data_IF_238368186318
#
_entry.id   IF_238368186318
#
_cell.length_a   1.000
_cell.length_b   1.000
_cell.length_c   1.000
_cell.angle_alpha   90.00
_cell.angle_beta   90.00
_cell.angle_gamma   90.00
#
_symmetry.space_group_name_H-M   'P 1'
#
loop_
_entity.id
_entity.type
_entity.pdbx_description
1 polymer ?
#
# COMPACT_ATOMS: atom_id res chain seq x y z
N UNK A 1 -14.49 6.34 -15.50
CA UNK A 1 -14.81 7.05 -14.11
C UNK A 1 -13.41 8.12 -14.20
N UNK A 2 -13.03 9.30 -14.25
CA UNK A 2 -12.62 10.34 -14.00
C UNK A 2 -12.25 10.57 -12.73
N UNK A 3 -11.17 10.22 -12.45
CA UNK A 3 -10.01 10.21 -11.01
C UNK A 3 -11.04 10.81 -9.70
N UNK A 4 -11.07 9.50 -9.17
CA UNK A 4 -11.47 9.85 -7.80
C UNK A 4 -11.49 11.18 -6.61
N UNK A 5 -10.84 11.52 -7.54
CA UNK A 5 -9.51 12.67 -6.70
C UNK A 5 -10.76 13.95 -6.70
N UNK A 6 -11.69 13.93 -6.42
CA UNK A 6 -12.62 14.97 -5.93
C UNK A 6 -14.03 14.02 -5.47
N UNK A 7 -13.42 13.14 -4.45
CA UNK A 7 -14.53 12.82 -3.54
C UNK A 7 -16.02 13.69 -3.53
N UNK A 8 -15.46 14.97 -3.19
CA UNK A 8 -16.33 15.81 -2.56
C UNK A 8 -17.08 15.92 -3.88
N UNK A 9 -17.01 16.00 -4.90
CA UNK A 9 -18.05 15.69 -6.40
C UNK A 9 -18.95 14.45 -6.49
N UNK A 10 -18.75 13.79 -5.63
CA UNK A 10 -18.86 12.25 -6.01
C UNK A 10 -20.24 12.23 -4.86
N UNK A 11 -19.71 13.02 -3.27
CA UNK A 11 -21.35 12.86 -2.44
C UNK A 11 -22.16 14.00 -2.49
N UNK A 12 -21.83 14.99 -3.12
CA UNK A 12 -22.61 16.34 -3.55
C UNK A 12 -24.08 15.40 -4.28
N UNK A 13 -25.12 16.64 -3.70
CA UNK A 13 -26.33 16.42 -4.62
C UNK A 13 -26.35 17.16 -5.93
N UNK A 14 -25.39 17.51 -6.75
CA UNK A 14 -25.32 18.21 -7.43
C UNK A 14 -25.53 16.90 -8.68
N UNK A 15 -25.69 17.53 -10.12
CA UNK A 15 -26.11 16.80 -11.09
C UNK A 15 -24.99 15.87 -11.42
N UNK A 16 -25.36 14.39 -11.82
CA UNK A 16 -24.22 13.77 -12.24
C UNK A 16 -23.00 12.98 -11.07
N UNK A 17 -23.38 13.22 -9.73
CA UNK A 17 -22.78 12.91 -8.76
C UNK A 17 -23.74 10.96 -8.89
N UNK A 18 -22.41 10.32 -7.16
CA UNK A 18 -22.58 9.40 -7.21
C UNK A 18 -24.06 9.40 -6.50
N UNK A 19 -24.23 10.09 -5.08
CA UNK A 19 -25.65 10.43 -4.60
C UNK A 19 -27.06 11.03 -5.45
N UNK A 20 -26.76 11.68 -6.49
CA UNK A 20 -27.86 11.73 -7.56
C UNK A 20 -28.21 10.85 -8.01
N UNK A 21 -27.06 10.14 -8.57
CA UNK A 21 -27.48 8.51 -9.47
C UNK A 21 -28.31 7.71 -8.32
N UNK A 22 -28.32 7.80 -7.42
CA UNK A 22 -28.54 6.36 -6.19
C UNK A 22 -29.97 6.86 -6.18
N UNK A 23 -30.06 8.58 -5.91
CA UNK A 23 -31.48 9.17 -5.27
C UNK A 23 -32.23 8.73 -6.61
N UNK A 24 -31.78 8.71 -7.77
CA UNK A 24 -32.50 8.53 -9.20
C UNK A 24 -33.05 7.08 -9.19
N UNK A 25 -31.89 6.22 -9.22
CA UNK A 25 -32.16 4.93 -9.40
C UNK A 25 -33.23 4.67 -8.27
N UNK A 26 -33.49 4.95 -6.88
CA UNK A 26 -34.54 4.86 -6.11
C UNK A 26 -35.66 5.25 -6.23
N UNK A 27 -36.12 6.07 -7.51
CA UNK A 27 -37.20 6.85 -7.49
C UNK A 27 -37.35 8.06 -6.44
N UNK A 28 -36.68 8.72 -5.39
CA UNK A 28 -37.08 9.01 -4.26
C UNK A 28 -36.51 10.76 -4.93
N UNK A 29 -36.02 11.06 -5.26
CA UNK A 29 -35.05 12.69 -6.08
C UNK A 29 -36.45 12.76 -6.21
N UNK A 30 -37.17 13.30 -7.32
CA UNK A 30 -38.71 14.05 -7.11
C UNK A 30 -39.46 14.52 -5.86
N UNK A 31 -39.55 13.24 -4.97
CA UNK A 31 -40.78 13.87 -3.68
C UNK A 31 -39.80 14.78 -2.87
N UNK A 32 -38.34 14.06 -2.87
CA UNK A 32 -37.74 14.81 -1.94
C UNK A 32 -37.72 15.97 -2.05
N UNK A 33 -37.11 16.90 -3.41
CA UNK A 33 -37.13 18.24 -3.17
C UNK A 33 -38.69 18.94 -3.17
N UNK A 34 -39.61 18.11 -3.79
CA UNK A 34 -41.22 18.95 -3.64
C UNK A 34 -41.48 18.80 -1.98
N UNK A 35 -40.91 18.00 -1.79
CA UNK A 35 -41.24 18.43 0.39
C UNK A 35 -40.41 18.56 0.79
N UNK A 36 -39.04 19.04 0.44
CA UNK A 36 -38.16 19.72 1.20
C UNK A 36 -38.36 21.23 0.79
N UNK A 37 -38.83 21.74 -0.47
CA UNK A 37 -38.98 23.20 -0.92
C UNK A 37 -40.54 23.74 -0.09
N UNK A 38 -41.03 22.73 -0.17
CA UNK A 38 -42.46 23.01 1.03
C UNK A 38 -42.40 22.72 1.95
N UNK A 39 -41.70 22.23 3.02
CA UNK A 39 -41.45 22.46 4.66
C UNK A 39 -40.89 23.89 4.92
N UNK A 40 -39.75 23.89 3.83
CA UNK A 40 -38.70 25.15 3.51
C UNK A 40 -39.83 26.64 3.14
N UNK A 41 -40.62 26.30 2.90
CA UNK A 41 -41.63 27.89 2.26
C UNK A 41 -42.32 27.74 3.51
N UNK A 42 -42.89 27.23 4.13
CA UNK A 42 -43.59 27.06 5.58
C UNK A 42 -42.46 27.72 6.47
N UNK A 43 -41.51 27.55 6.54
CA UNK A 43 -40.24 27.96 7.60
C UNK A 43 -40.45 29.41 7.79
N UNK A 44 -41.02 29.73 8.94
CA UNK A 44 -41.00 30.94 9.59
C UNK A 44 -39.86 31.66 10.11
N UNK A 45 -38.77 32.17 9.82
CA UNK A 45 -37.74 32.53 10.92
C UNK A 45 -37.53 33.53 11.55
N UNK A 46 -38.95 34.25 11.62
CA UNK A 46 -39.28 35.08 12.70
C UNK A 46 -39.95 34.38 13.78
N UNK A 47 -40.40 33.22 14.37
CA UNK A 47 -40.87 32.26 14.56
C UNK A 47 -40.14 31.99 16.12
N UNK A 48 -39.13 31.96 15.96
CA UNK A 48 -38.23 31.57 17.40
C UNK A 48 -38.04 32.93 18.13
N UNK A 49 -38.35 32.54 19.33
CA UNK A 49 -38.38 33.40 20.40
C UNK A 49 -37.59 34.16 20.84
N UNK A 50 -36.17 33.04 21.06
CA UNK A 50 -35.14 33.35 21.19
C UNK A 50 -34.38 34.20 20.53
N UNK A 51 -34.73 34.09 19.10
CA UNK A 51 -33.74 35.47 18.11
C UNK A 51 -34.24 36.79 18.47
N UNK A 52 -35.31 37.03 18.68
CA UNK A 52 -35.69 38.33 19.01
C UNK A 52 -36.30 39.26 18.09
N UNK A 53 -36.35 38.07 16.58
CA UNK A 53 -37.05 38.79 15.32
C UNK A 53 -38.03 39.33 15.05
N UNK A 54 -39.35 38.77 15.59
CA UNK A 54 -40.25 39.17 16.34
C UNK A 54 -40.66 40.60 16.81
N UNK A 55 -39.92 41.20 17.73
CA UNK A 55 -39.83 42.23 18.21
C UNK A 55 -39.22 43.30 17.59
N UNK A 56 -37.91 43.31 16.80
CA UNK A 56 -37.90 43.70 15.63
C UNK A 56 -38.89 44.10 14.85
N UNK A 57 -39.47 43.27 14.29
CA UNK A 57 -39.97 43.27 12.62
C UNK A 57 -40.92 43.97 13.55
N UNK A 58 -41.89 43.98 14.67
CA UNK A 58 -42.90 44.60 14.73
C UNK A 58 -42.49 46.11 15.23
N UNK A 59 -41.39 46.12 15.71
CA UNK A 59 -40.51 47.73 15.64
C UNK A 59 -40.63 48.38 14.56
N UNK A 60 -40.17 47.83 13.37
CA UNK A 60 -40.33 47.78 11.59
C UNK A 60 -41.87 48.54 11.64
N UNK A 61 -42.66 47.44 11.93
CA UNK A 61 -44.12 47.93 11.33
C UNK A 61 -44.45 48.88 11.74
N UNK A 62 -44.26 49.17 13.30
CA UNK A 62 -44.67 50.30 13.79
C UNK A 62 -43.75 51.55 13.49
N UNK A 63 -42.88 51.54 13.20
CA UNK A 63 -42.22 52.60 12.15
C UNK A 63 -42.48 52.94 11.14
N UNK A 64 -42.93 51.57 9.94
CA UNK A 64 -43.73 52.22 8.47
C UNK A 64 -45.00 52.56 8.94
N UNK A 65 -45.45 52.27 9.72
CA UNK A 65 -46.99 52.81 9.64
C UNK A 65 -46.90 54.25 10.16
N UNK A 66 -46.00 54.88 10.53
CA UNK A 66 -46.55 56.62 11.28
C UNK A 66 -45.70 57.60 9.48
N UNK A 67 -45.07 56.63 8.29
CA UNK A 67 -44.78 57.22 7.04
C UNK A 67 -45.70 56.70 5.81
N UNK A 68 -46.61 55.06 5.67
CA UNK A 68 -47.16 54.65 4.81
C UNK A 68 -48.61 54.30 5.35
N UNK A 69 -49.64 55.00 4.32
CA UNK A 69 -51.35 54.93 4.72
C UNK A 69 -51.19 52.92 5.04
N UNK A 70 -52.20 52.77 6.07
CA UNK A 70 -52.38 51.41 6.38
C UNK A 70 -52.73 49.89 5.39
N UNK A 71 -53.52 50.85 4.73
CA UNK A 71 -54.31 50.38 3.44
C UNK A 71 -53.69 49.57 2.39
N UNK A 72 -52.09 50.17 2.37
CA UNK A 72 -50.87 49.60 2.03
C UNK A 72 -50.26 47.98 2.12
N UNK A 73 -50.94 47.64 3.22
CA UNK A 73 -51.01 46.53 3.45
C UNK A 73 -48.78 46.10 4.11
N UNK A 74 -48.43 47.10 4.58
CA UNK A 74 -47.14 46.73 4.47
C UNK A 74 -46.45 46.14 5.83
N UNK A 75 -46.18 44.88 6.12
CA UNK A 75 -45.93 43.93 7.23
C UNK A 75 -44.72 43.21 6.73
N UNK A 76 -43.56 43.73 7.48
CA UNK A 76 -42.42 42.97 7.27
C UNK A 76 -42.58 41.68 7.53
N UNK A 77 -41.93 40.80 7.02
CA UNK A 77 -41.50 39.25 7.23
C UNK A 77 -40.54 38.62 6.82
N UNK A 78 -40.01 37.66 7.15
CA UNK A 78 -38.83 37.19 6.92
C UNK A 78 -39.27 35.83 6.24
N UNK A 79 -38.74 35.13 4.97
CA UNK A 79 -38.96 34.10 4.33
C UNK A 79 -37.81 33.51 3.84
N UNK A 80 -37.74 32.47 3.77
CA UNK A 80 -36.62 31.54 3.15
C UNK A 80 -36.65 32.19 1.13
N UNK A 81 -35.78 33.03 0.50
CA UNK A 81 -36.12 33.07 -0.96
C UNK A 81 -34.77 32.32 -1.78
N UNK A 82 -35.31 32.20 -2.87
CA UNK A 82 -34.12 31.32 -3.56
C UNK A 82 -34.36 30.21 -3.34
N UNK A 83 -35.73 29.02 -3.20
CA UNK A 83 -35.67 27.65 -3.16
C UNK A 83 -35.92 27.14 -4.28
N UNK A 84 -34.58 27.10 -4.96
CA UNK A 84 -34.57 26.71 -6.35
C UNK A 84 -34.09 25.08 -5.92
N UNK A 85 -33.93 24.29 -6.66
CA UNK A 85 -33.57 22.27 -6.81
C UNK A 85 -32.10 22.63 -6.86
N UNK A 86 -31.63 23.79 -8.00
CA UNK A 86 -30.26 24.11 -7.85
C UNK A 86 -29.56 24.74 -6.42
N UNK A 87 -30.09 25.92 -5.88
CA UNK A 87 -29.35 26.04 -4.71
C UNK A 87 -29.70 25.29 -3.67
N UNK A 88 -30.54 24.71 -3.36
CA UNK A 88 -30.85 23.46 -2.17
C UNK A 88 -29.70 22.25 -2.20
N UNK A 89 -29.60 22.44 -3.39
CA UNK A 89 -28.09 21.06 -3.98
C UNK A 89 -27.00 21.98 -3.74
N UNK A 90 -26.89 22.90 -3.57
CA UNK A 90 -25.40 23.68 -2.76
C UNK A 90 -25.82 23.69 -1.75
N UNK A 91 -26.65 23.69 -0.59
CA UNK A 91 -27.02 23.94 0.51
C UNK A 91 -27.00 22.54 1.39
N UNK A 92 -27.79 21.55 1.00
CA UNK A 92 -27.82 20.67 1.54
C UNK A 92 -26.71 19.56 1.41
N UNK A 93 -25.92 18.52 2.49
CA UNK A 93 -24.31 17.86 2.41
C UNK A 93 -24.84 16.89 3.19
N UNK A 94 -24.36 15.85 3.21
CA UNK A 94 -24.00 14.75 3.35
C UNK A 94 -23.68 14.59 4.99
N UNK A 95 -23.88 14.32 5.96
CA UNK A 95 -23.16 13.71 7.21
C UNK A 95 -22.85 12.81 7.58
N UNK A 96 -21.59 12.79 8.19
CA UNK A 96 -21.61 10.71 8.87
C UNK A 96 -20.97 10.76 10.09
N UNK A 97 -21.46 9.99 10.93
CA UNK A 97 -20.95 9.74 12.26
C UNK A 97 -19.75 9.71 12.10
N UNK A 98 -18.99 10.13 13.47
CA UNK A 98 -17.35 9.98 13.74
C UNK A 98 -17.11 8.90 14.74
N UNK A 99 -17.86 7.80 14.88
CA UNK A 99 -17.74 6.93 15.87
C UNK A 99 -18.67 6.66 16.64
N UNK A 100 -18.70 6.01 17.72
CA UNK A 100 -20.42 5.65 18.26
C UNK A 100 -20.77 6.93 19.32
N UNK A 101 -21.53 7.41 18.69
CA UNK A 101 -22.61 8.24 19.54
C UNK A 101 -23.49 9.49 18.25
N UNK A 102 -23.55 10.38 18.70
CA UNK A 102 -24.78 11.63 17.88
C UNK A 102 -23.61 12.49 16.89
N UNK A 103 -22.41 12.46 17.26
CA UNK A 103 -21.51 13.02 16.73
C UNK A 103 -21.38 12.95 15.39
N UNK A 104 -21.80 13.82 14.53
CA UNK A 104 -21.29 14.11 13.15
C UNK A 104 -20.53 14.80 12.33
N UNK A 105 -20.14 14.66 11.17
CA UNK A 105 -19.64 15.72 10.63
C UNK A 105 -19.66 15.73 9.16
N UNK A 106 -19.33 17.11 8.58
CA UNK A 106 -20.04 16.47 6.65
C UNK A 106 -19.32 16.09 6.30
N UNK A 107 -19.46 15.49 5.36
CA UNK A 107 -17.97 13.92 4.34
C UNK A 107 -16.82 14.97 3.78
N UNK A 108 -17.27 16.49 3.56
CA UNK A 108 -15.83 16.81 3.01
C UNK A 108 -14.39 17.13 4.62
N UNK A 109 -15.34 17.34 5.91
CA UNK A 109 -14.46 17.05 6.63
C UNK A 109 -14.22 15.62 7.16
N UNK A 110 -14.16 14.82 6.24
CA UNK A 110 -13.74 13.64 6.54
C UNK A 110 -12.29 12.96 6.01
N UNK A 111 -11.38 12.06 6.68
CA UNK A 111 -10.16 11.81 6.26
C UNK A 111 -10.53 10.57 4.89
N UNK A 112 -9.50 10.91 3.83
CA UNK A 112 -9.33 10.31 2.44
C UNK A 112 -9.81 9.10 2.51
N UNK A 113 -9.28 8.11 3.54
CA UNK A 113 -9.78 6.84 3.42
C UNK A 113 -11.05 6.72 3.58
N UNK A 114 -11.85 6.90 4.55
CA UNK A 114 -13.26 7.04 5.03
C UNK A 114 -14.11 7.68 3.53
N UNK A 115 -13.72 8.47 3.00
CA UNK A 115 -14.53 9.09 1.76
C UNK A 115 -14.44 8.36 0.56
N UNK A 116 -12.91 7.64 0.31
CA UNK A 116 -12.71 6.63 -0.85
C UNK A 116 -13.52 5.08 -0.76
N UNK A 117 -13.80 4.86 0.98
CA UNK A 117 -14.63 3.63 1.28
C UNK A 117 -16.32 3.96 0.96
N UNK A 118 -16.59 5.08 1.60
CA UNK A 118 -17.97 6.01 0.88
C UNK A 118 -18.46 5.81 -0.39
N UNK A 119 -17.25 5.98 -1.67
CA UNK A 119 -17.28 6.40 -2.71
C UNK A 119 -17.21 4.95 -3.49
N UNK A 120 -16.76 3.55 -2.76
CA UNK A 120 -16.81 2.50 -3.31
C UNK A 120 -17.90 1.72 -2.91
N UNK A 121 -18.59 2.00 -1.12
CA UNK A 121 -20.37 1.92 -1.38
C UNK A 121 -21.15 2.11 -2.41
N UNK A 122 -21.14 3.14 -2.37
CA UNK A 122 -22.10 4.19 -3.66
C UNK A 122 -22.15 3.41 -4.75
N UNK A 123 -20.99 3.37 -5.41
CA UNK A 123 -20.71 2.62 -6.13
C UNK A 123 -21.13 0.69 -6.39
N UNK A 124 -20.97 0.50 -5.25
CA UNK A 124 -21.85 -1.22 -5.07
C UNK A 124 -23.01 -0.95 -5.22
N UNK A 125 -23.67 0.07 -4.39
CA UNK A 125 -25.20 0.21 -4.36
C UNK A 125 -25.63 0.00 -5.99
N UNK A 126 -24.62 1.20 -6.87
CA UNK A 126 -25.33 1.52 -8.40
C UNK A 126 -24.93 0.40 -9.18
N UNK A 127 -24.17 -1.06 -8.77
CA UNK A 127 -23.89 -1.78 -9.17
C UNK A 127 -25.17 -2.73 -9.41
N UNK A 128 -25.94 -3.05 -8.20
CA UNK A 128 -26.51 -3.87 -7.46
C UNK A 128 -27.67 -3.92 -8.06
N UNK A 129 -28.03 -2.48 -9.12
CA UNK A 129 -29.20 -2.11 -9.83
C UNK A 129 -28.99 -2.05 -11.19
N UNK A 130 -27.82 -2.47 -11.64
CA UNK A 130 -27.56 -2.68 -13.12
C UNK A 130 -26.96 -3.98 -12.88
N UNK A 131 -27.40 -4.48 -15.06
CA UNK A 131 -26.72 -6.20 -14.99
C UNK A 131 -25.37 -5.34 -15.90
N UNK A 132 -24.36 -6.25 -16.19
CA UNK A 132 -23.11 -6.04 -16.51
C UNK A 132 -22.34 -4.98 -16.40
N UNK A 133 -22.33 -4.40 -15.29
CA UNK A 133 -21.03 -3.13 -14.97
C UNK A 133 -19.67 -3.53 -15.32
N UNK A 134 -19.14 -2.30 -15.84
CA UNK A 134 -17.67 -3.13 -15.64
C UNK A 134 -17.32 -2.11 -14.96
N UNK A 135 -15.90 -1.95 -14.23
CA UNK A 135 -15.22 -1.49 -12.82
C UNK A 135 -14.18 -1.28 -13.54
N UNK A 136 -13.79 0.21 -13.46
CA UNK A 136 -12.07 0.58 -13.70
C UNK A 136 -11.76 1.31 -12.81
N UNK A 137 -11.12 0.85 -12.29
CA UNK A 137 -10.06 2.08 -10.96
C UNK A 137 -8.94 2.08 -10.83
N UNK A 138 -8.42 3.18 -10.55
CA UNK A 138 -7.32 4.12 -10.40
C UNK A 138 -6.75 3.48 -8.64
N UNK A 139 -5.87 3.04 -8.86
CA UNK A 139 -5.00 3.13 -6.93
C UNK A 139 -6.22 3.05 -6.27
N UNK A 140 -7.07 1.98 -6.21
CA UNK A 140 -7.88 1.79 -5.32
C UNK A 140 -7.51 1.74 -3.58
N UNK A 141 -6.47 1.43 -3.40
CA UNK A 141 -5.34 1.75 -2.14
C UNK A 141 -5.14 3.14 -1.62
N UNK A 142 -5.45 3.73 -2.92
CA UNK A 142 -4.81 5.64 -1.68
C UNK A 142 -5.83 5.51 -0.18
N UNK A 143 -5.07 6.05 0.25
CA UNK A 143 -5.39 6.31 2.02
C UNK A 143 -6.21 5.38 2.55
N UNK A 144 -6.03 3.54 2.12
CA UNK A 144 -6.91 2.73 2.33
C UNK A 144 -5.87 1.71 3.62
N UNK A 145 -6.18 1.09 4.67
CA UNK A 145 -5.28 0.60 5.28
C UNK A 145 -5.27 -0.69 4.46
N UNK A 146 -3.98 -1.61 4.62
CA UNK A 146 -3.99 -2.96 4.01
C UNK A 146 -4.85 -4.01 3.93
N UNK A 147 -5.70 -3.96 4.80
CA UNK A 147 -6.94 -5.20 5.28
C UNK A 147 -7.91 -4.85 4.46
N UNK A 148 -8.34 -3.44 4.22
CA UNK A 148 -9.39 -2.90 3.36
C UNK A 148 -9.25 -2.78 2.08
N UNK A 149 -8.40 -2.93 1.77
CA UNK A 149 -7.46 -2.89 0.27
C UNK A 149 -8.01 -4.16 -0.19
N UNK A 150 -7.94 -5.78 0.13
CA UNK A 150 -8.44 -6.50 -0.08
C UNK A 150 -9.80 -6.88 -0.15
N UNK A 151 -10.37 -6.33 1.11
CA UNK A 151 -12.14 -6.09 0.81
C UNK A 151 -12.40 -5.72 -0.33
N UNK A 152 -12.20 -3.97 -0.64
CA UNK A 152 -12.52 -3.65 -1.57
C UNK A 152 -12.29 -4.32 -2.83
N UNK A 153 -11.10 -5.06 -3.79
CA UNK A 153 -11.26 -5.59 -4.59
C UNK A 153 -11.59 -6.98 -4.45
N UNK A 154 -11.96 -7.76 -3.52
CA UNK A 154 -13.01 -8.87 -3.60
C UNK A 154 -14.62 -8.19 -3.78
N UNK A 155 -15.37 -7.30 -2.68
CA UNK A 155 -17.04 -7.15 -3.07
C UNK A 155 -16.80 -6.35 -4.65
N UNK A 156 -15.92 -5.60 -5.23
CA UNK A 156 -16.00 -5.04 -6.67
C UNK A 156 -16.29 -6.05 -7.47
N UNK A 157 -14.65 -7.43 -7.55
CA UNK A 157 -15.22 -8.24 -8.17
C UNK A 157 -16.02 -9.32 -8.52
N UNK A 158 -17.03 -9.14 -7.08
CA UNK A 158 -17.91 -9.97 -6.78
C UNK A 158 -19.09 -9.52 -7.63
N UNK A 159 -19.46 -7.75 -7.64
CA UNK A 159 -20.41 -6.88 -8.01
C UNK A 159 -20.56 -6.71 -9.57
N UNK A 160 -19.07 -7.22 -9.75
CA UNK A 160 -18.93 -6.57 -11.62
C UNK A 160 -18.49 -7.58 -12.77
N UNK A 161 -19.37 -7.85 -13.69
CA UNK A 161 -18.84 -8.51 -14.80
C UNK A 161 -17.36 -8.44 -15.53
N UNK A 162 -16.83 -7.22 -15.04
CA UNK A 162 -15.54 -7.23 -15.61
C UNK A 162 -14.94 -6.06 -14.41
N UNK A 163 -13.63 -6.23 -13.87
CA UNK A 163 -13.14 -5.18 -13.58
C UNK A 163 -12.02 -5.10 -13.45
N UNK A 164 -11.06 -3.71 -13.82
CA UNK A 164 -10.05 -3.21 -13.99
C UNK A 164 -9.25 -1.89 -12.63
N UNK A 165 -8.33 -2.86 -12.66
CA UNK A 165 -7.24 -2.21 -11.77
C UNK A 165 -6.07 -1.76 -12.13
N UNK A 166 -5.83 -0.28 -11.66
CA UNK A 166 -4.38 -0.08 -12.12
C UNK A 166 -3.74 0.39 -10.40
N UNK A 167 -2.36 -0.70 -9.96
CA UNK A 167 -2.28 -0.41 -8.33
C UNK A 167 -0.58 -0.66 -8.73
N UNK A 168 -0.22 -0.03 -7.28
CA UNK A 168 1.10 0.34 -6.64
C UNK A 168 1.19 -0.81 -5.51
N UNK A 169 -0.03 -1.46 -4.71
CA UNK A 169 -0.01 -2.19 -3.66
C UNK A 169 0.07 -3.64 -4.36
N UNK A 170 0.74 -4.35 -3.66
CA UNK A 170 1.24 -5.52 -3.31
C UNK A 170 -0.17 -6.33 -2.83
N UNK A 171 -0.75 -5.76 -1.77
CA UNK A 171 -1.98 -6.16 -1.09
C UNK A 171 -3.38 -6.30 -2.11
N UNK A 172 -3.53 -5.26 -3.39
CA UNK A 172 -3.98 -5.45 -4.38
C UNK A 172 -3.74 -6.58 -5.30
N UNK A 173 -2.91 -6.64 -5.73
CA UNK A 173 -1.66 -7.36 -6.76
C UNK A 173 -2.52 -9.11 -6.51
N UNK A 174 -2.30 -9.61 -4.39
CA UNK A 174 -2.43 -10.20 -4.28
C UNK A 174 -3.82 -11.08 -4.56
N UNK A 175 -4.97 -10.13 -4.52
CA UNK A 175 -6.30 -10.82 -4.69
C UNK A 175 -6.83 -11.38 -6.67
N UNK A 176 -5.27 -11.08 -7.65
CA UNK A 176 -5.54 -11.49 -8.45
C UNK A 176 -4.63 -12.69 -8.63
N UNK A 177 -5.21 -13.59 -9.35
CA UNK A 177 -3.94 -14.74 -10.42
C UNK A 177 -3.10 -13.95 -11.05
N UNK A 178 -2.15 -14.96 -11.22
CA UNK A 178 -0.45 -14.23 -12.06
C UNK A 178 -0.99 -13.84 -13.55
N UNK A 179 -2.47 -14.30 -14.21
CA UNK A 179 -2.28 -14.56 -15.38
C UNK A 179 -3.41 -13.56 -15.43
N UNK A 180 -3.58 -13.09 -14.47
CA UNK A 180 -4.52 -11.64 -14.19
C UNK A 180 -3.88 -10.15 -14.79
N UNK A 181 -2.62 -10.12 -13.71
CA UNK A 181 -1.97 -9.32 -13.80
C UNK A 181 -1.33 -8.94 -14.93
N UNK A 182 -1.44 -7.66 -15.58
CA UNK A 182 -0.02 -7.12 -16.65
C UNK A 182 0.49 -6.28 -15.93
N UNK A 183 1.75 -6.41 -16.29
CA UNK A 183 3.35 -5.68 -16.15
C UNK A 183 3.28 -4.44 -16.75
N UNK A 184 3.37 -3.34 -16.72
CA UNK A 184 3.63 -2.54 -18.01
C UNK A 184 4.97 -1.41 -17.52
N UNK A 185 5.97 -1.56 -18.65
CA UNK A 185 6.81 -1.26 -18.69
C UNK A 185 7.07 -0.16 -19.34
N UNK A 186 8.35 0.93 -19.68
CA UNK A 186 9.07 2.08 -20.37
C UNK A 186 10.03 1.48 -20.56
N UNK A 187 10.32 0.82 -21.93
CA UNK A 187 11.74 1.31 -22.28
C UNK A 187 12.65 2.04 -22.64
N UNK A 188 13.64 2.03 -22.10
CA UNK A 188 14.54 3.31 -22.47
C UNK A 188 14.17 3.81 -24.24
N UNK A 189 13.89 3.85 -24.70
CA UNK A 189 12.80 4.64 -25.99
C UNK A 189 11.82 5.42 -25.73
N UNK A 190 11.51 5.27 -24.53
CA UNK A 190 9.81 5.63 -23.68
C UNK A 190 9.08 5.33 -24.01
N UNK A 191 8.94 3.76 -25.04
CA UNK A 191 7.94 2.80 -25.32
C UNK A 191 7.47 2.08 -24.10
N UNK A 192 5.60 2.56 -24.20
CA UNK A 192 5.55 1.44 -23.21
C UNK A 192 5.11 0.47 -23.59
N UNK A 193 5.63 -0.31 -22.64
CA UNK A 193 5.50 -2.16 -23.24
C UNK A 193 4.55 -3.07 -22.07
N UNK A 194 3.54 -3.69 -22.10
CA UNK A 194 2.87 -4.99 -21.22
C UNK A 194 3.46 -5.68 -21.52
N UNK A 195 3.48 -6.49 -20.43
CA UNK A 195 3.92 -8.15 -20.15
C UNK A 195 2.99 -8.89 -19.16
N UNK A 196 2.72 -9.71 -19.17
CA UNK A 196 1.77 -11.03 -18.78
C UNK A 196 2.57 -11.45 -17.92
N UNK A 197 2.50 -11.93 -17.14
CA UNK A 197 2.81 -12.77 -15.82
C UNK A 197 2.88 -14.80 -16.10
N UNK A 198 3.65 -15.38 -16.79
CA UNK A 198 3.55 -16.52 -17.01
C UNK A 198 4.33 -17.63 -15.47
N UNK A 199 3.46 -17.68 -14.72
CA UNK A 199 4.08 -18.50 -13.82
C UNK A 199 4.97 -19.83 -14.09
N UNK A 200 6.62 -19.85 -14.00
CA UNK A 200 7.15 -21.00 -13.85
C UNK A 200 6.57 -22.28 -13.49
N UNK A 201 6.87 -23.59 -14.05
CA UNK A 201 6.08 -24.97 -13.75
C UNK A 201 6.81 -25.48 -12.37
N UNK A 202 7.95 -24.81 -12.05
CA UNK A 202 8.45 -25.22 -10.82
C UNK A 202 7.90 -24.33 -9.25
N UNK A 203 6.75 -23.36 -9.77
CA UNK A 203 6.24 -22.17 -8.36
C UNK A 203 4.76 -22.57 -9.03
N UNK A 204 4.56 -24.14 -8.22
CA UNK A 204 3.27 -24.10 -7.88
C UNK A 204 2.47 -23.45 -6.95
N UNK A 205 1.07 -23.38 -7.74
CA UNK A 205 -0.19 -22.32 -7.46
C UNK A 205 -0.45 -22.11 -6.60
N UNK A 206 -0.38 -23.54 -5.41
CA UNK A 206 -0.92 -22.97 -4.08
C UNK A 206 0.57 -22.54 -3.02
N UNK A 207 1.83 -22.66 -3.66
CA UNK A 207 2.82 -22.10 -2.91
C UNK A 207 2.59 -20.34 -3.00
N UNK A 208 2.45 -19.70 -4.55
CA UNK A 208 2.34 -18.78 -4.83
C UNK A 208 1.73 -17.85 -4.17
N UNK A 209 0.16 -18.47 -3.67
CA UNK A 209 -0.94 -18.29 -2.96
C UNK A 209 -0.68 -17.50 -1.73
N UNK A 210 0.00 -18.92 -1.08
CA UNK A 210 0.39 -18.80 0.87
C UNK A 210 1.80 -18.54 1.11
N UNK A 211 2.73 -18.74 0.29
CA UNK A 211 4.04 -18.38 1.16
C UNK A 211 4.83 -16.97 -0.01
N UNK A 212 4.49 -17.00 -0.70
CA UNK A 212 5.26 -15.50 -1.59
C UNK A 212 4.06 -14.50 -1.72
N UNK A 213 3.06 -14.51 -1.64
CA UNK A 213 2.17 -13.35 -2.01
C UNK A 213 2.90 -11.66 -1.90
N UNK A 214 3.07 -11.63 -0.64
CA UNK A 214 2.88 -10.27 -0.44
C UNK A 214 4.65 -9.89 -1.19
N UNK A 215 5.90 -10.06 -1.20
CA UNK A 215 6.91 -10.53 -1.71
C UNK A 215 7.03 -10.48 -3.06
N UNK A 216 5.94 -11.48 -3.58
CA UNK A 216 6.33 -11.70 -4.88
C UNK A 216 5.78 -10.66 -5.40
N UNK A 217 4.35 -10.05 -5.40
CA UNK A 217 3.83 -8.71 -5.73
C UNK A 217 4.67 -7.25 -5.19
N UNK A 218 5.57 -7.72 -4.37
CA UNK A 218 6.80 -6.64 -4.05
C UNK A 218 7.50 -6.57 -4.85
N UNK A 219 8.05 -7.40 -5.37
CA UNK A 219 8.88 -7.91 -6.40
C UNK A 219 8.63 -7.38 -7.99
N UNK A 220 7.14 -7.81 -8.35
CA UNK A 220 6.76 -7.35 -9.63
C UNK A 220 6.49 -5.77 -9.62
N UNK A 221 6.08 -5.14 -8.64
CA UNK A 221 5.89 -3.48 -8.18
C UNK A 221 7.69 -2.53 -7.79
N UNK A 222 8.82 -3.59 -7.82
CA UNK A 222 10.30 -3.03 -8.01
C UNK A 222 10.97 -2.60 -8.84
N UNK A 223 11.98 -2.22 -9.23
CA UNK A 223 12.69 -2.05 -10.38
C UNK A 223 13.52 -3.16 -10.57
N UNK A 224 14.53 -3.88 -9.24
CA UNK A 224 15.36 -4.41 -9.55
C UNK A 224 14.78 -5.38 -8.48
N UNK A 225 15.19 -6.83 -8.57
CA UNK A 225 14.66 -7.80 -7.60
C UNK A 225 15.99 -8.51 -7.44
N UNK A 226 16.37 -9.01 -6.06
CA UNK A 226 17.31 -9.62 -5.23
C UNK A 226 16.41 -10.99 -4.91
N UNK A 227 16.89 -12.15 -5.63
CA UNK A 227 16.08 -13.58 -5.25
C UNK A 227 17.16 -14.40 -4.29
N UNK A 228 16.47 -14.33 -3.15
CA UNK A 228 17.68 -15.37 -2.33
C UNK A 228 17.04 -16.75 -2.01
N UNK A 229 18.07 -17.44 -1.81
CA UNK A 229 17.90 -18.98 -1.86
C UNK A 229 16.82 -19.35 -1.07
N UNK A 230 16.89 -18.96 -0.07
CA UNK A 230 16.23 -19.08 1.44
C UNK A 230 15.78 -17.74 1.84
N UNK A 231 15.07 -17.71 2.89
CA UNK A 231 14.26 -17.39 4.09
C UNK A 231 15.64 -16.44 5.16
N UNK A 232 16.54 -17.43 5.42
CA UNK A 232 17.99 -16.62 6.06
C UNK A 232 18.21 -16.02 5.05
N UNK A 233 19.21 -15.67 4.21
CA UNK A 233 19.13 -14.84 3.27
C UNK A 233 18.90 -14.00 2.53
N UNK A 234 17.16 -13.74 3.03
CA UNK A 234 16.48 -13.12 1.99
C UNK A 234 16.14 -12.18 3.93
N UNK A 235 16.47 -12.19 4.72
CA UNK A 235 16.48 -11.53 5.65
C UNK A 235 17.83 -11.14 6.07
N UNK A 236 18.84 -11.52 6.40
CA UNK A 236 20.32 -10.75 6.17
C UNK A 236 21.37 -9.93 5.89
N UNK A 237 20.47 -10.49 4.02
CA UNK A 237 21.11 -9.26 3.26
C UNK A 237 20.87 -7.86 3.22
N UNK A 238 19.63 -7.88 3.11
CA UNK A 238 18.74 -6.40 3.52
C UNK A 238 19.08 -6.24 4.90
N UNK A 239 19.49 -7.07 5.86
CA UNK A 239 19.81 -5.99 7.31
C UNK A 239 21.11 -5.57 6.94
N UNK A 240 22.16 -6.51 6.61
CA UNK A 240 23.79 -6.19 6.41
C UNK A 240 23.64 -4.78 5.43
N UNK A 241 23.11 -4.68 4.48
CA UNK A 241 23.10 -3.23 3.21
C UNK A 241 22.26 -2.38 4.49
N UNK A 242 21.43 -2.38 5.21
CA UNK A 242 21.21 -1.39 5.94
C UNK A 242 21.98 -1.21 6.97
N UNK A 243 22.88 -2.01 8.03
CA UNK A 243 23.68 -1.88 8.87
C UNK A 243 25.01 -0.91 8.36
N UNK A 244 25.35 -1.72 6.66
CA UNK A 244 26.58 -0.95 6.71
C UNK A 244 26.22 0.64 5.83
N UNK A 245 25.10 0.35 6.04
CA UNK A 245 24.50 2.19 4.93
C UNK A 245 24.38 3.16 6.53
N UNK A 246 24.11 2.78 7.31
CA UNK A 246 24.10 3.13 8.50
C UNK A 246 25.70 3.62 9.15
N UNK A 247 26.55 2.59 9.04
CA UNK A 247 27.89 2.63 9.34
C UNK A 247 28.87 3.70 8.43
N UNK A 248 28.79 3.40 7.21
CA UNK A 248 29.63 4.15 5.80
C UNK A 248 28.42 4.62 4.86
N UNK A 249 27.42 5.56 4.78
CA UNK A 249 26.40 5.85 3.81
C UNK A 249 27.21 5.92 2.63
N UNK A 250 29.18 6.32 2.28
CA UNK A 250 29.44 6.98 1.14
C UNK A 250 29.99 5.65 0.45
N UNK A 251 30.12 4.79 1.25
CA UNK A 251 30.43 3.50 0.83
C UNK A 251 28.84 2.51 0.44
N UNK A 252 28.08 2.51 0.94
CA UNK A 252 27.19 1.20 0.95
C UNK A 252 25.66 2.19 0.77
N UNK A 253 25.11 1.45 0.58
CA UNK A 253 23.24 1.85 0.28
C UNK A 253 22.65 0.53 0.67
N UNK A 254 21.34 0.95 1.00
CA UNK A 254 20.44 0.04 1.68
C UNK A 254 19.87 -0.45 -0.11
N UNK A 255 19.15 -1.51 0.75
CA UNK A 255 18.87 -2.26 -0.29
C UNK A 255 17.36 -1.75 -1.01
N UNK A 256 16.79 -1.03 -0.15
CA UNK A 256 15.54 -0.12 -0.30
C UNK A 256 15.81 1.07 -1.47
N UNK A 257 16.89 1.72 -1.09
CA UNK A 257 17.60 3.09 -1.75
C UNK A 257 17.88 2.61 -2.81
N UNK A 258 18.43 1.36 -3.52
CA UNK A 258 19.01 0.99 -4.73
C UNK A 258 17.23 0.82 -5.47
N UNK A 259 16.58 -0.11 -5.10
CA UNK A 259 15.11 0.16 -5.40
C UNK A 259 15.01 -1.35 -5.83
N UNK A 260 15.42 -2.33 -4.69
CA UNK A 260 16.06 -3.44 -4.42
C UNK A 260 15.05 -3.83 -3.77
N UNK A 261 13.96 -5.42 -4.42
CA UNK A 261 12.87 -5.79 -3.81
C UNK A 261 13.74 -7.34 -3.33
N UNK A 262 13.54 -8.06 -1.83
CA UNK A 262 14.20 -9.07 -2.00
C UNK A 262 13.17 -10.38 -1.68
N UNK A 263 13.48 -11.34 -2.83
CA UNK A 263 12.39 -12.09 -2.84
C UNK A 263 13.08 -14.10 -2.40
N UNK A 264 12.48 -14.74 -1.41
CA UNK A 264 12.49 -15.76 -1.19
C UNK A 264 12.39 -16.92 -2.41
N UNK A 265 13.45 -17.47 -2.86
CA UNK A 265 12.92 -19.06 -3.96
C UNK A 265 12.34 -19.72 -3.21
N UNK A 266 13.07 -20.00 -1.75
CA UNK A 266 12.26 -21.48 -1.17
C UNK A 266 12.84 -22.36 -1.94
N UNK A 267 14.22 -22.20 -1.99
CA UNK A 267 15.48 -23.67 -2.45
C UNK A 267 15.90 -23.09 -3.68
N UNK A 268 17.03 -23.65 -3.84
CA UNK A 268 17.95 -23.34 -4.95
C UNK A 268 17.63 -24.43 -6.03
N UNK A 269 16.50 -24.91 -6.33
CA UNK A 269 16.11 -25.15 -8.04
C UNK A 269 14.82 -24.24 -8.21
N UNK A 270 14.84 -22.96 -7.76
CA UNK A 270 13.98 -22.11 -8.27
C UNK A 270 14.35 -20.74 -8.80
N UNK A 271 15.88 -20.80 -7.86
CA UNK A 271 16.10 -19.39 -8.13
C UNK A 271 15.86 -19.33 -10.19
N UNK A 272 16.73 -20.01 -11.11
CA UNK A 272 16.93 -19.58 -12.39
C UNK A 272 15.35 -19.43 -12.81
N UNK A 273 13.96 -20.08 -12.69
CA UNK A 273 12.89 -19.82 -13.16
C UNK A 273 12.54 -18.62 -12.59
N UNK A 274 12.73 -18.08 -11.24
CA UNK A 274 12.38 -17.06 -10.80
C UNK A 274 13.18 -15.89 -11.33
N UNK A 275 14.15 -16.14 -11.68
CA UNK A 275 15.46 -15.21 -12.51
C UNK A 275 14.37 -15.15 -13.95
N UNK A 276 15.07 -16.07 -14.86
CA UNK A 276 14.45 -15.95 -15.90
C UNK A 276 12.83 -15.21 -15.89
N UNK A 277 11.86 -14.95 -15.32
CA UNK A 277 10.43 -14.75 -15.26
C UNK A 277 11.13 -12.76 -14.80
N UNK A 278 11.37 -12.74 -14.04
CA UNK A 278 11.73 -11.22 -13.94
C UNK A 278 12.50 -10.43 -14.46
N UNK A 279 13.57 -11.27 -15.45
CA UNK A 279 13.97 -10.40 -16.14
C UNK A 279 13.15 -10.97 -17.55
N UNK A 280 11.98 -11.67 -17.78
CA UNK A 280 11.48 -11.38 -18.80
C UNK A 280 10.41 -10.11 -18.72
N UNK A 281 10.05 -10.01 -17.52
CA UNK A 281 9.55 -8.48 -16.62
C UNK A 281 10.15 -7.49 -17.50
N UNK A 282 11.30 -6.89 -17.52
CA UNK A 282 12.38 -6.10 -18.04
C UNK A 282 13.12 -5.57 -16.74
N UNK A 283 12.93 -6.51 -15.18
CA UNK A 283 13.82 -6.06 -14.39
C UNK A 283 15.37 -6.57 -14.52
N UNK A 284 16.02 -5.57 -13.43
CA UNK A 284 17.54 -6.35 -13.33
C UNK A 284 16.92 -7.22 -11.94
N UNK A 285 18.04 -8.51 -12.04
CA UNK A 285 17.74 -9.95 -11.18
C UNK A 285 18.89 -10.03 -10.96
N UNK A 286 18.83 -10.05 -9.53
CA UNK A 286 19.88 -10.55 -8.67
C UNK A 286 19.71 -11.85 -8.07
N UNK A 287 20.78 -12.36 -7.79
CA UNK A 287 20.50 -13.66 -7.06
C UNK A 287 21.52 -13.90 -5.89
N UNK A 288 21.25 -14.37 -4.80
CA UNK A 288 22.17 -14.73 -3.81
C UNK A 288 22.11 -16.31 -3.48
N UNK A 289 22.84 -17.24 -3.56
CA UNK A 289 23.09 -18.59 -2.68
C UNK A 289 24.25 -18.77 -2.07
N UNK A 290 23.69 -20.03 -1.66
CA UNK A 290 24.88 -21.13 -1.32
C UNK A 290 25.33 -21.53 -2.71
N UNK A 291 26.77 -22.32 -2.32
CA UNK A 291 27.73 -23.22 -3.62
C UNK A 291 26.85 -24.23 -4.17
N UNK A 292 26.72 -24.03 -5.30
CA UNK A 292 25.67 -24.56 -6.20
C UNK A 292 26.54 -25.70 -6.91
N UNK A 293 25.68 -26.63 -7.56
CA UNK A 293 26.37 -27.54 -8.78
C UNK A 293 26.34 -27.26 -9.84
N UNK A 294 27.24 -27.36 -10.76
CA UNK A 294 27.70 -26.45 -11.61
C UNK A 294 26.78 -26.49 -12.87
N UNK A 295 25.91 -27.75 -13.04
CA UNK A 295 24.67 -27.17 -14.20
C UNK A 295 23.53 -26.26 -13.87
N UNK A 296 23.54 -26.17 -12.32
CA UNK A 296 22.45 -25.50 -11.63
C UNK A 296 22.86 -23.74 -11.69
N UNK A 297 24.32 -23.96 -11.35
CA UNK A 297 24.89 -22.62 -11.34
C UNK A 297 24.92 -21.84 -12.44
N UNK A 298 25.32 -22.72 -13.74
CA UNK A 298 25.18 -22.34 -15.11
C UNK A 298 23.66 -21.86 -15.71
N UNK A 299 22.56 -22.65 -15.01
CA UNK A 299 21.08 -22.22 -15.61
C UNK A 299 20.82 -20.93 -14.67
N UNK A 300 21.30 -20.65 -13.27
CA UNK A 300 20.98 -19.20 -12.21
C UNK A 300 21.75 -18.43 -13.45
N UNK A 301 22.92 -18.79 -13.91
CA UNK A 301 23.76 -17.32 -14.75
C UNK A 301 23.30 -16.70 -15.59
N UNK A 302 22.52 -17.69 -16.56
CA UNK A 302 22.04 -17.60 -17.55
C UNK A 302 20.36 -16.72 -17.41
N UNK A 303 20.26 -16.63 -16.25
CA UNK A 303 18.80 -16.11 -15.92
C UNK A 303 18.84 -14.69 -14.81
N UNK A 304 20.08 -14.30 -14.76
CA UNK A 304 19.70 -13.45 -13.89
C UNK A 304 21.41 -12.21 -14.23
N UNK A 305 20.72 -10.90 -13.94
CA UNK A 305 22.14 -10.14 -14.43
C UNK A 305 23.30 -10.53 -13.29
N UNK A 306 23.38 -10.63 -12.61
CA UNK A 306 24.52 -11.18 -12.16
C UNK A 306 24.35 -12.41 -10.19
N UNK A 307 24.91 -13.57 -10.47
CA UNK A 307 25.43 -13.94 -9.13
C UNK A 307 25.99 -13.79 -8.09
N UNK A 308 25.73 -13.96 -7.25
CA UNK A 308 26.36 -13.75 -5.75
C UNK A 308 26.46 -14.97 -5.16
N UNK A 309 27.61 -15.96 -5.25
CA UNK A 309 27.55 -17.31 -4.73
C UNK A 309 28.94 -17.24 -3.82
N UNK A 310 28.64 -17.56 -2.63
CA UNK A 310 29.79 -17.82 -1.46
C UNK A 310 30.13 -19.33 -1.22
N UNK A 311 31.02 -19.37 -0.69
CA UNK A 311 31.71 -20.78 -0.67
C UNK A 311 31.29 -21.57 0.63
N UNK A 312 30.77 -21.30 1.14
CA UNK A 312 30.23 -21.91 2.80
C UNK A 312 28.69 -22.99 2.62
N UNK A 313 28.51 -23.80 3.12
CA UNK A 313 27.72 -24.44 2.72
C UNK A 313 25.98 -23.67 3.22
N UNK A 314 26.10 -22.79 3.79
CA UNK A 314 24.55 -22.05 4.32
C UNK A 314 25.06 -20.49 4.86
N UNK A 315 24.80 -19.62 5.19
CA UNK A 315 24.74 -18.09 5.23
C UNK A 315 25.24 -18.14 6.68
N UNK A 316 24.20 -18.69 7.39
CA UNK A 316 24.44 -19.12 9.00
C UNK A 316 26.32 -18.93 9.14
N UNK A 317 26.51 -20.36 8.68
CA UNK A 317 27.84 -20.46 8.79
C UNK A 317 28.98 -19.21 8.12
N UNK A 318 28.44 -18.83 6.95
CA UNK A 318 29.47 -17.46 6.12
C UNK A 318 29.74 -16.51 7.30
N UNK A 319 28.26 -16.01 8.31
CA UNK A 319 28.75 -15.03 8.98
C UNK A 319 29.42 -15.49 10.35
N UNK A 320 28.95 -16.85 10.35
CA UNK A 320 29.99 -17.41 11.98
C UNK A 320 31.54 -17.24 12.06
N UNK A 321 31.42 -17.71 11.02
CA UNK A 321 33.32 -18.09 10.69
C UNK A 321 34.22 -16.62 9.88
N UNK A 322 33.39 -15.65 9.68
CA UNK A 322 33.89 -14.56 9.14
C UNK A 322 33.53 -13.12 10.45
N UNK A 323 32.83 -13.36 11.50
CA UNK A 323 32.63 -12.20 12.41
C UNK A 323 33.51 -12.41 13.76
N UNK A 324 33.98 -11.76 14.69
CA UNK A 324 34.41 -11.41 15.79
C UNK A 324 33.69 -12.49 16.68
N UNK A 325 34.99 -13.12 17.59
CA UNK A 325 34.75 -13.17 19.04
C UNK A 325 33.71 -12.72 19.88
N UNK A 326 34.15 -11.18 19.89
CA UNK A 326 33.62 -10.13 20.57
C UNK A 326 31.56 -9.71 19.77
N UNK A 327 31.41 -9.52 19.00
CA UNK A 327 30.27 -9.56 18.49
C UNK A 327 29.62 -10.40 18.62
N UNK A 328 29.87 -12.14 18.54
CA UNK A 328 29.28 -13.43 19.31
C UNK A 328 28.45 -12.94 20.44
N UNK A 329 30.08 -12.88 21.45
CA UNK A 329 29.65 -12.33 22.56
C UNK A 329 28.16 -11.29 23.23
N UNK A 330 28.35 -10.04 22.61
CA UNK A 330 28.05 -9.14 22.45
C UNK A 330 26.65 -9.92 22.15
N UNK A 331 26.35 -9.96 21.35
CA UNK A 331 25.07 -10.69 21.11
C UNK A 331 24.48 -12.00 21.99
N UNK A 332 25.49 -12.91 22.68
CA UNK A 332 24.92 -13.77 23.72
C UNK A 332 24.04 -12.62 24.89
N UNK A 333 24.63 -11.97 25.14
CA UNK A 333 24.58 -11.15 25.99
C UNK A 333 23.22 -10.17 25.80
N UNK A 334 22.96 -9.85 25.08
CA UNK A 334 22.04 -9.50 24.38
C UNK A 334 20.64 -10.18 24.17
N UNK A 335 20.74 -11.33 23.91
CA UNK A 335 19.73 -12.47 24.20
C UNK A 335 19.20 -13.04 25.63
N UNK A 336 17.94 -13.32 25.62
CA UNK A 336 16.92 -14.13 26.63
C UNK A 336 17.65 -15.57 26.09
N UNK A 337 18.72 -16.54 26.52
CA UNK A 337 18.65 -17.58 26.09
C UNK A 337 18.01 -18.66 25.64
N UNK A 338 17.46 -19.22 24.99
CA UNK A 338 16.53 -19.97 25.24
C UNK A 338 17.08 -21.41 26.37
N UNK A 339 15.41 -21.73 26.99
CA UNK A 339 15.81 -22.55 27.82
C UNK A 339 16.16 -24.09 27.45
N UNK A 340 15.72 -24.57 25.92
CA UNK A 340 16.10 -25.64 26.12
C UNK A 340 17.41 -26.05 25.22
N UNK A 341 18.32 -24.71 25.28
CA UNK A 341 19.75 -24.28 24.74
C UNK A 341 20.42 -24.41 25.87
N UNK A 342 19.82 -23.91 26.95
CA UNK A 342 20.35 -23.96 28.51
C UNK A 342 21.20 -25.43 28.76
N UNK A 343 20.68 -26.89 28.55
CA UNK A 343 21.32 -27.80 29.00
C UNK A 343 22.42 -27.81 27.88
N UNK A 344 22.71 -27.56 26.70
CA UNK A 344 23.64 -28.12 25.69
C UNK A 344 24.60 -27.00 25.96
N UNK A 345 24.77 -25.74 26.29
CA UNK A 345 25.02 -24.91 26.43
C UNK A 345 24.91 -24.10 27.68
N UNK A 346 25.65 -24.29 28.88
CA UNK A 346 25.47 -23.83 30.11
C UNK A 346 25.74 -22.58 29.94
N UNK A 347 27.40 -22.29 29.69
CA UNK A 347 27.77 -21.03 29.04
C UNK A 347 27.95 -20.99 27.26
N UNK A 348 27.13 -19.75 27.10
CA UNK A 348 27.19 -20.22 25.97
C UNK A 348 28.35 -19.44 25.25
N UNK A 349 29.09 -18.52 25.60
CA UNK A 349 30.49 -17.79 25.28
C UNK A 349 31.62 -18.34 25.41
N UNK A 350 31.26 -19.16 26.12
CA UNK A 350 32.59 -20.25 25.93
C UNK A 350 32.78 -21.44 24.47
N UNK A 351 31.75 -21.37 23.78
CA UNK A 351 31.95 -21.68 22.81
C UNK A 351 30.62 -21.19 21.23
N UNK A 352 31.16 -20.04 21.57
CA UNK A 352 30.00 -18.94 20.88
C UNK A 352 29.61 -19.41 19.92
N UNK A 353 30.39 -19.45 18.93
CA UNK A 353 30.19 -19.99 17.14
C UNK A 353 29.33 -21.13 17.07
N UNK A 354 29.23 -22.27 18.10
CA UNK A 354 28.49 -23.52 18.11
C UNK A 354 27.26 -23.13 18.62
N UNK A 355 27.09 -22.40 19.77
CA UNK A 355 26.28 -22.29 20.00
C UNK A 355 25.07 -21.37 19.67
N UNK A 356 25.55 -20.16 19.23
CA UNK A 356 24.76 -19.55 18.16
C UNK A 356 24.48 -19.86 16.53
N UNK A 357 25.42 -20.95 15.91
CA UNK A 357 25.18 -22.26 15.23
C UNK A 357 23.51 -22.48 15.12
N UNK A 358 23.69 -23.46 16.71
CA UNK A 358 22.31 -23.98 17.58
C UNK A 358 21.19 -23.18 17.55
N UNK A 359 21.55 -21.86 18.16
CA UNK A 359 20.51 -21.07 18.27
C UNK A 359 19.70 -20.30 16.51
N UNK A 360 20.48 -19.99 15.91
CA UNK A 360 20.12 -19.50 14.11
C UNK A 360 19.17 -21.15 14.22
N UNK A 361 19.84 -22.53 13.91
CA UNK A 361 19.11 -23.35 13.50
C UNK A 361 17.86 -23.55 13.80
N UNK A 362 17.61 -23.35 15.36
CA UNK A 362 16.16 -23.22 15.66
C UNK A 362 15.31 -22.23 15.36
N UNK A 363 15.76 -21.07 14.61
CA UNK A 363 15.46 -20.32 14.21
C UNK A 363 15.28 -19.81 12.48
N UNK A 364 15.84 -20.23 11.44
CA UNK A 364 15.47 -20.69 10.45
C UNK A 364 13.85 -20.42 9.97
N UNK A 365 13.82 -19.66 8.84
CA UNK A 365 12.67 -18.25 9.26
C UNK A 365 12.14 -17.26 10.10
N UNK A 366 12.57 -17.36 11.51
CA UNK A 366 12.85 -16.10 11.86
C UNK A 366 13.98 -15.71 12.04
N UNK A 367 14.23 -13.90 12.11
CA UNK A 367 15.10 -13.00 11.51
C UNK A 367 16.59 -13.35 12.15
N UNK A 368 16.87 -14.43 12.69
CA UNK A 368 17.96 -13.99 13.85
C UNK A 368 19.59 -14.26 13.29
N UNK A 369 19.42 -14.27 11.97
CA UNK A 369 21.30 -13.73 11.77
C UNK A 369 21.25 -12.39 11.30
N UNK A 370 19.80 -12.30 10.98
CA UNK A 370 19.18 -10.58 10.50
C UNK A 370 19.46 -9.78 11.61
N UNK A 371 19.34 -10.18 13.10
CA UNK A 371 19.49 -9.25 14.18
C UNK A 371 20.54 -9.52 15.13
N UNK A 372 21.88 -10.60 14.34
CA UNK A 372 22.74 -10.99 14.75
C UNK A 372 23.41 -9.19 14.00
N UNK A 373 23.84 -9.47 12.93
CA UNK A 373 23.91 -8.84 12.01
C UNK A 373 23.82 -6.93 11.86
N UNK A 374 22.60 -6.85 12.63
CA UNK A 374 22.40 -5.78 12.61
C UNK A 374 23.26 -4.81 13.72
N UNK A 375 23.80 -5.51 14.92
CA UNK A 375 24.18 -4.82 15.61
C UNK A 375 25.92 -5.07 15.74
N UNK A 376 26.40 -5.60 14.41
CA UNK A 376 27.72 -5.70 13.94
C UNK A 376 28.37 -3.93 13.22
N UNK A 377 29.45 -3.78 14.12
CA UNK A 377 30.33 -2.89 13.13
C UNK A 377 30.91 -3.20 11.77
N UNK A 378 31.29 -2.44 11.00
CA UNK A 378 31.81 -2.54 9.45
C UNK A 378 32.81 -4.15 9.65
N UNK A 379 33.87 -3.85 10.39
CA UNK A 379 34.56 -4.93 10.01
C UNK A 379 33.97 -6.51 10.74
N UNK A 380 33.17 -6.66 11.39
CA UNK A 380 32.03 -7.72 11.82
C UNK A 380 31.55 -8.15 10.93
N UNK A 381 31.38 -7.53 9.88
CA UNK A 381 30.21 -8.51 9.23
C UNK A 381 31.05 -8.76 7.81
N UNK A 382 30.72 -10.02 7.45
CA UNK A 382 31.62 -10.97 6.37
C UNK A 382 32.00 -9.66 5.22
N UNK A 383 33.76 -10.13 4.99
CA UNK A 383 33.90 -8.78 3.58
C UNK A 383 33.31 -9.59 2.55
N UNK A 384 32.18 -10.85 2.10
CA UNK A 384 32.02 -11.29 1.28
C UNK A 384 30.68 -10.91 1.16
N UNK A 385 29.67 -10.35 2.04
CA UNK A 385 28.74 -9.92 2.30
C UNK A 385 28.78 -8.04 1.78
N UNK A 386 30.25 -7.45 2.61
CA UNK A 386 30.67 -6.18 2.14
C UNK A 386 31.02 -6.05 0.92
N UNK A 387 31.34 -6.47 -0.17
CA UNK A 387 31.81 -6.64 -1.14
C UNK A 387 30.31 -6.72 -2.35
N UNK A 388 29.96 -7.89 -2.24
CA UNK A 388 28.44 -7.62 -2.35
C UNK A 388 27.35 -6.71 -2.57
N UNK A 389 27.41 -5.99 -1.12
CA UNK A 389 26.75 -4.43 -0.78
C UNK A 389 27.37 -3.27 -1.81
N UNK A 390 28.87 -3.51 -1.89
CA UNK A 390 29.58 -2.35 -2.39
C UNK A 390 29.24 -2.46 -4.22
N UNK A 391 29.27 -4.23 -5.00
CA UNK A 391 28.61 -4.48 -5.87
C UNK A 391 27.36 -4.16 -6.48
N UNK A 392 26.81 -4.32 -6.06
CA UNK A 392 25.39 -4.17 -6.13
C UNK A 392 24.97 -2.71 -6.05
N UNK A 393 25.73 -1.81 -4.95
CA UNK A 393 25.69 0.02 -5.09
C UNK A 393 26.21 0.01 -6.42
N UNK A 394 27.26 -0.51 -6.83
CA UNK A 394 27.73 0.10 -8.18
C UNK A 394 27.03 -0.52 -9.63
N UNK A 395 26.78 -1.64 -8.98
CA UNK A 395 25.45 -2.06 -10.30
C UNK A 395 23.90 -1.82 -10.43
N UNK A 396 23.85 -0.29 -9.77
CA UNK A 396 22.02 -0.07 -9.21
C UNK A 396 22.66 1.99 -9.57
N UNK A 397 24.22 2.13 -9.90
CA UNK A 397 24.31 3.14 -10.39
C UNK A 397 24.12 3.90 -11.63
N UNK A 398 23.25 5.11 -11.90
CA UNK A 398 23.01 5.54 -13.50
C UNK A 398 24.92 5.39 -14.08
N UNK A 399 24.46 5.49 -15.37
CA UNK A 399 26.16 5.42 -15.85
C UNK A 399 26.64 6.76 -15.85
N UNK A 400 27.66 7.15 -15.65
CA UNK A 400 28.34 8.28 -15.30
C UNK A 400 27.49 9.49 -17.04
N UNK A 401 27.21 10.42 -16.92
CA UNK A 401 27.22 11.20 -18.07
C UNK A 401 28.25 11.22 -18.86
N UNK A 402 28.35 11.18 -19.71
CA UNK A 402 29.57 11.62 -20.55
C UNK A 402 29.97 12.63 -20.46
N UNK A 403 31.07 12.84 -19.68
CA UNK A 403 31.87 13.89 -20.01
C UNK A 403 31.83 14.45 -21.06
N UNK A 404 31.34 16.11 -20.91
CA UNK A 404 31.15 16.85 -22.29
C UNK A 404 32.70 17.10 -22.65
N UNK A 405 33.00 16.88 -23.59
CA UNK A 405 34.51 17.03 -24.57
C UNK A 405 34.27 18.40 -24.51
#
# INVERSE_FOLDING_TARGET
LRSLRTASRALSLEHGSLLDIILRLKEIRPQMWEKTIGDLNQFTVAADPELGLSGVLKSIDVALNRYVPREWGVSPHLKVTNLTRENLRKVISAFIATGEGTHSAPFYRQGTGTINMLVLAMLSLIAEGKQNVIFAMEEPETAIPPYAQKRIVHEVRKLSAQSIFSSHSPYILEEFRAEEIGVLMRGTDGVLKQAGIELPPSVKPKRYRQEFRTRFCEALLSRRVLIAEGATEAGAIPAAARRLSELDPATYSSLEALGISTLDAGGDGQIADLGALYSSLGKSVYAVCDQQAPANQAAIEAAVTKLFMHGESDIEKLVLSNTTQAAMERFIDALSWPQHLKTAFPNPKANASEALSRYFAGKKGDLGVAEFIAQCEESEIPDWIRQMCRDLRALCQPPEPPTAS
#
